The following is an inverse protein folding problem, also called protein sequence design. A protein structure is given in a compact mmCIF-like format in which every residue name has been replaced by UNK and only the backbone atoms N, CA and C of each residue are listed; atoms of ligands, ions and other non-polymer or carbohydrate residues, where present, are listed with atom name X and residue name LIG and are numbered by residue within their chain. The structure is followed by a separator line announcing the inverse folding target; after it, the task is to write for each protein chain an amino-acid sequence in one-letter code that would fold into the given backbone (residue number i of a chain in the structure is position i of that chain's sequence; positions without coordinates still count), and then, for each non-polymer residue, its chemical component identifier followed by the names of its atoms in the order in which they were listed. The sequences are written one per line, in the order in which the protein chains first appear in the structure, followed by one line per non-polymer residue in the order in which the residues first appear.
data_IF_472525001300
#
_entry.id   IF_472525001300
#
_cell.length_a   1.000
_cell.length_b   1.000
_cell.length_c   1.000
_cell.angle_alpha   90.00
_cell.angle_beta   90.00
_cell.angle_gamma   90.00
#
_symmetry.space_group_name_H-M   'P 1'
#
loop_
_entity.id
_entity.type
_entity.pdbx_description
1 polymer ?
#
# COMPACT_ATOMS: atom_id res chain seq x y z
N UNK A 1 -0.80 -3.87 37.31
CA UNK A 1 -2.28 -3.18 37.32
C UNK A 1 -3.02 -3.36 35.99
N UNK A 2 -3.95 -3.58 36.07
CA UNK A 2 -5.16 -4.03 34.72
C UNK A 2 -4.63 -3.15 33.48
N UNK A 3 -4.10 -1.95 33.92
CA UNK A 3 -3.71 -1.00 33.28
C UNK A 3 -2.11 -1.41 32.28
N UNK A 4 -0.95 -2.07 32.75
CA UNK A 4 -0.11 -2.75 32.03
C UNK A 4 -0.48 -3.50 31.56
N UNK A 5 -1.40 -4.88 31.77
CA UNK A 5 -1.64 -5.59 31.17
C UNK A 5 -2.60 -4.98 30.06
N UNK A 6 -3.57 -4.46 29.68
CA UNK A 6 -3.88 -3.53 28.68
C UNK A 6 -2.92 -3.37 27.61
N UNK A 7 -1.78 -2.25 28.18
CA UNK A 7 -0.39 -2.24 27.64
C UNK A 7 0.55 -3.06 26.35
N UNK A 8 0.37 -4.18 27.87
CA UNK A 8 1.35 -5.47 27.06
C UNK A 8 0.74 -5.90 26.01
N UNK A 9 -0.99 -6.50 25.95
CA UNK A 9 -1.05 -6.90 25.39
C UNK A 9 -1.32 -6.38 23.67
N UNK A 10 -2.11 -4.19 24.06
CA UNK A 10 -1.62 -3.95 23.06
C UNK A 10 -0.01 -3.74 22.23
N UNK A 11 0.52 -4.23 23.02
CA UNK A 11 1.96 -4.05 22.32
C UNK A 11 2.64 -5.31 21.79
N UNK A 12 1.96 -6.66 22.16
CA UNK A 12 2.00 -7.83 21.52
C UNK A 12 0.98 -7.60 20.21
N UNK A 13 0.27 -6.98 20.43
CA UNK A 13 -0.67 -6.78 19.07
C UNK A 13 0.09 -5.46 18.23
N UNK A 14 0.45 -4.75 18.13
CA UNK A 14 1.26 -4.11 17.66
C UNK A 14 2.57 -4.87 16.83
N UNK A 15 3.49 -5.84 17.47
CA UNK A 15 4.07 -6.69 17.08
C UNK A 15 3.64 -8.00 16.39
N UNK A 16 2.27 -8.24 16.41
CA UNK A 16 2.05 -9.34 15.63
C UNK A 16 1.67 -8.69 14.09
N UNK A 17 1.22 -7.69 14.32
CA UNK A 17 0.97 -6.72 13.13
C UNK A 17 2.14 -6.29 12.17
N UNK A 18 2.75 -6.06 13.18
CA UNK A 18 4.15 -5.59 12.04
C UNK A 18 5.16 -6.84 11.60
N UNK A 19 4.83 -7.93 12.04
CA UNK A 19 5.59 -9.20 11.81
C UNK A 19 4.62 -9.98 10.63
N UNK A 20 3.16 -9.07 10.24
CA UNK A 20 2.28 -10.00 9.68
C UNK A 20 2.38 -8.85 8.27
N UNK A 21 2.31 -7.80 8.52
CA UNK A 21 2.41 -6.64 7.37
C UNK A 21 3.02 -5.92 7.23
N UNK A 22 4.35 -5.81 7.67
CA UNK A 22 5.90 -5.51 7.78
C UNK A 22 4.41 -3.57 7.98
N UNK A 23 6.56 -2.93 8.10
CA UNK A 23 6.24 -1.44 8.74
C UNK A 23 5.48 -0.61 7.82
N UNK A 24 4.20 0.33 8.42
CA UNK A 24 3.93 0.86 7.58
C UNK A 24 3.17 2.49 8.64
N UNK A 25 3.25 3.23 7.59
CA UNK A 25 3.33 4.53 8.53
C UNK A 25 1.83 4.52 8.85
N UNK A 26 1.06 3.93 8.44
CA UNK A 26 -0.39 3.74 9.54
C UNK A 26 -0.36 3.56 11.07
N UNK A 27 0.98 2.69 11.10
CA UNK A 27 1.36 2.11 12.44
C UNK A 27 2.04 3.29 13.19
N UNK A 28 2.81 4.23 12.72
CA UNK A 28 3.18 5.25 13.04
C UNK A 28 2.65 5.66 14.99
N UNK A 29 1.59 6.10 14.56
CA UNK A 29 0.65 6.53 15.58
C UNK A 29 1.00 5.72 17.03
N UNK A 30 0.29 4.30 16.41
CA UNK A 30 0.51 3.34 17.65
C UNK A 30 1.65 3.14 18.03
N UNK A 31 2.67 3.06 17.60
CA UNK A 31 4.22 2.85 17.85
C UNK A 31 5.01 3.92 18.70
N UNK A 32 4.47 5.21 18.45
CA UNK A 32 4.45 6.46 19.68
C UNK A 32 3.76 6.54 20.46
N UNK A 33 2.20 6.15 20.48
CA UNK A 33 1.49 6.20 21.84
C UNK A 33 1.60 5.25 23.17
N UNK A 34 2.40 3.86 22.70
CA UNK A 34 2.42 3.01 23.08
C UNK A 34 3.47 3.39 24.55
N UNK A 35 4.81 3.89 23.75
CA UNK A 35 5.83 4.72 24.96
C UNK A 35 5.17 5.62 25.61
N UNK A 36 4.58 6.68 25.02
CA UNK A 36 4.18 7.86 26.10
C UNK A 36 3.13 7.05 27.01
N UNK A 37 2.29 6.28 26.49
CA UNK A 37 1.39 5.70 27.88
C UNK A 37 1.71 5.52 28.80
N UNK A 38 2.51 4.28 28.76
CA UNK A 38 3.93 3.85 29.28
C UNK A 38 4.77 5.13 30.54
N UNK A 39 5.03 5.78 29.66
CA UNK A 39 6.23 7.04 30.82
C UNK A 39 5.02 7.66 31.57
N UNK A 40 3.85 8.14 30.98
CA UNK A 40 2.91 8.85 31.66
C UNK A 40 2.27 8.00 32.56
N UNK A 41 1.98 6.53 32.52
CA UNK A 41 1.91 5.64 34.00
C UNK A 41 3.09 5.69 34.90
N UNK A 42 4.35 5.27 34.34
CA UNK A 42 5.40 5.39 35.08
C UNK A 42 5.68 6.28 35.79
N UNK A 43 5.78 7.78 35.79
CA UNK A 43 5.73 8.94 36.71
C UNK A 43 4.65 9.62 36.67
N UNK A 44 3.26 9.01 36.88
CA UNK A 44 2.20 9.41 37.61
C UNK A 44 1.54 11.02 37.31
N UNK A 45 1.90 10.99 35.73
CA UNK A 45 1.68 12.17 35.23
C UNK A 45 0.13 12.36 34.45
N UNK A 46 -0.58 11.24 34.96
CA UNK A 46 -1.79 10.74 34.43
C UNK A 46 -2.93 11.95 35.11
N UNK A 47 -3.14 12.86 34.44
CA UNK A 47 -4.13 13.93 34.81
C UNK A 47 -5.54 13.56 34.16
N UNK A 48 -6.91 14.83 34.12
CA UNK A 48 -8.00 14.66 33.23
C UNK A 48 -7.52 14.96 31.39
N UNK A 49 -6.44 16.13 31.62
CA UNK A 49 -5.69 16.71 30.06
C UNK A 49 -5.33 15.61 29.55
N UNK A 50 -4.48 15.04 29.95
CA UNK A 50 -3.11 14.14 29.65
C UNK A 50 -4.13 13.00 29.17
N UNK A 51 -4.71 12.44 30.23
CA UNK A 51 -5.90 10.85 29.65
C UNK A 51 -6.61 11.20 28.38
N UNK A 52 -7.14 12.53 28.32
CA UNK A 52 -7.77 12.59 26.97
C UNK A 52 -7.45 12.90 25.64
N UNK A 53 -5.76 13.76 25.77
CA UNK A 53 -5.01 13.79 24.72
C UNK A 53 -4.78 12.26 24.54
N UNK A 54 -4.37 11.15 25.25
CA UNK A 54 -3.79 10.09 25.00
C UNK A 54 -4.89 8.97 24.65
N UNK A 55 -6.29 9.47 25.02
CA UNK A 55 -6.90 8.45 24.77
C UNK A 55 -7.95 9.01 23.30
N UNK A 56 -7.46 10.39 23.07
CA UNK A 56 -8.07 11.39 21.66
C UNK A 56 -6.84 10.03 20.57
N UNK A 57 -5.76 10.31 21.02
CA UNK A 57 -4.40 9.56 20.23
C UNK A 57 -4.36 7.67 20.15
N UNK A 58 -4.88 7.52 21.13
CA UNK A 58 -5.39 6.13 21.05
C UNK A 58 -6.50 5.47 19.65
N UNK A 59 -7.36 6.35 19.93
CA UNK A 59 -8.79 6.36 18.85
C UNK A 59 -8.21 6.72 17.44
N UNK A 60 -7.36 7.65 17.61
CA UNK A 60 -6.76 8.28 16.04
C UNK A 60 -6.10 6.87 15.69
N UNK A 61 -5.15 6.08 16.34
CA UNK A 61 -4.09 5.69 15.85
C UNK A 61 -4.82 3.67 15.74
N UNK A 62 -5.98 3.84 15.94
CA UNK A 62 -6.75 2.81 15.98
C UNK A 62 -7.56 2.76 14.75
N UNK A 63 -7.75 4.16 14.24
CA UNK A 63 -9.06 4.33 13.52
C UNK A 63 -7.78 4.47 12.23
N UNK A 64 -6.77 5.43 12.10
CA UNK A 64 -6.28 5.06 10.71
C UNK A 64 -5.58 4.08 9.83
N UNK A 65 -5.16 2.51 10.98
CA UNK A 65 -4.70 1.54 9.88
C UNK A 65 -6.17 0.48 9.52
N UNK A 66 -7.53 0.83 10.47
CA UNK A 66 -8.92 0.61 9.81
C UNK A 66 -9.23 0.93 9.06
N UNK A 67 -9.31 2.60 8.17
CA UNK A 67 -9.67 3.58 7.77
C UNK A 67 -8.57 3.61 6.43
N UNK A 68 -7.45 3.11 6.26
CA UNK A 68 -6.72 3.12 5.15
C UNK A 68 -6.16 1.56 4.95
N UNK A 69 -6.64 0.15 4.90
CA UNK A 69 -6.52 -0.82 5.33
C UNK A 69 -5.38 -1.42 3.57
N UNK A 70 -3.96 -1.91 4.35
CA UNK A 70 -3.33 -3.08 3.09
C UNK A 70 -4.35 -4.09 2.89
N UNK A 71 -4.86 -4.37 1.73
CA UNK A 71 -5.93 -4.93 1.26
C UNK A 71 -5.21 -6.15 0.70
N UNK A 72 -5.69 -7.41 0.69
CA UNK A 72 -5.69 -8.93 -0.21
C UNK A 72 -6.22 -8.43 -1.68
N UNK A 73 -5.86 -9.06 -2.71
CA UNK A 73 -6.77 -8.96 -3.96
C UNK A 73 -6.99 -10.41 -4.07
N UNK A 74 -8.02 -10.32 -4.42
CA UNK A 74 -9.03 -11.89 -4.46
C UNK A 74 -8.10 -12.97 -5.21
N UNK A 75 -7.80 -14.16 -5.32
CA UNK A 75 -7.05 -14.64 -6.26
C UNK A 75 -8.12 -15.21 -7.24
N UNK A 76 -7.53 -15.21 -8.72
CA UNK A 76 -8.17 -15.40 -9.94
C UNK A 76 -8.99 -16.97 -9.89
N UNK A 77 -10.32 -16.74 -10.32
CA UNK A 77 -11.11 -18.17 -10.18
C UNK A 77 -10.45 -18.90 -10.96
N UNK A 78 -10.16 -18.76 -12.43
CA UNK A 78 -10.03 -19.39 -13.67
C UNK A 78 -8.27 -20.50 -13.73
N UNK A 79 -8.63 -21.34 -14.41
CA UNK A 79 -7.13 -22.38 -14.52
C UNK A 79 -6.18 -21.81 -14.71
N UNK A 80 -6.39 -20.19 -15.27
CA UNK A 80 -4.97 -19.75 -15.57
C UNK A 80 -4.54 -19.01 -14.83
N UNK A 81 -2.78 -19.36 -14.50
CA UNK A 81 -2.30 -17.67 -13.52
C UNK A 81 -2.15 -16.71 -14.31
N UNK A 82 -2.21 -15.24 -14.24
CA UNK A 82 -2.24 -14.33 -14.16
C UNK A 82 -0.92 -13.62 -14.66
N UNK A 83 -0.44 -13.50 -16.12
CA UNK A 83 0.96 -12.70 -16.56
C UNK A 83 0.68 -11.30 -16.79
N UNK A 84 1.60 -10.60 -16.53
CA UNK A 84 1.53 -9.13 -16.56
C UNK A 84 2.85 -8.80 -17.07
N UNK A 85 2.27 -7.48 -18.22
CA UNK A 85 4.04 -6.97 -18.82
C UNK A 85 3.34 -5.53 -19.03
N UNK A 86 3.88 -4.47 -18.46
CA UNK A 86 3.89 -3.12 -18.61
C UNK A 86 5.01 -2.30 -19.85
N UNK A 87 4.61 -1.89 -21.02
CA UNK A 87 4.57 -1.12 -22.51
C UNK A 87 4.69 -0.10 -22.01
N UNK A 88 6.02 0.31 -22.84
CA UNK A 88 6.33 2.02 -22.77
C UNK A 88 5.99 2.68 -24.57
N UNK A 89 5.50 3.48 -24.79
CA UNK A 89 5.09 3.38 -26.23
C UNK A 89 5.13 4.83 -26.50
N UNK A 90 5.85 5.39 -27.36
CA UNK A 90 6.32 6.82 -28.33
C UNK A 90 5.21 7.26 -29.04
N UNK A 91 4.40 7.61 -29.21
CA UNK A 91 3.65 8.80 -30.29
C UNK A 91 4.37 9.64 -30.69
N UNK A 92 5.27 9.64 -31.79
CA UNK A 92 5.84 10.90 -32.45
C UNK A 92 5.15 11.72 -33.29
N UNK A 93 3.61 10.87 -33.59
CA UNK A 93 3.11 12.31 -34.36
C UNK A 93 2.01 12.79 -33.79
N UNK A 94 2.39 12.93 -32.20
CA UNK A 94 1.55 13.80 -31.40
C UNK A 94 2.44 14.46 -30.65
N UNK A 95 1.69 15.65 -29.98
CA UNK A 95 2.90 16.45 -29.45
C UNK A 95 2.07 15.77 -27.79
N UNK A 96 2.45 16.29 -26.82
CA UNK A 96 2.25 16.12 -25.40
C UNK A 96 1.58 17.68 -25.16
N UNK A 97 0.34 17.36 -24.62
CA UNK A 97 -0.16 18.93 -24.26
C UNK A 97 -0.04 19.10 -22.55
N UNK A 98 0.01 18.42 -21.98
CA UNK A 98 0.08 18.66 -20.40
C UNK A 98 1.56 19.02 -19.79
N UNK A 99 2.79 19.06 -20.92
CA UNK A 99 4.15 19.51 -20.50
C UNK A 99 4.25 20.75 -20.96
N UNK A 100 3.93 21.63 -19.76
CA UNK A 100 4.08 23.22 -20.29
C UNK A 100 5.60 23.48 -20.14
N UNK A 101 6.75 22.24 -19.94
CA UNK A 101 7.99 22.60 -19.98
C UNK A 101 8.61 22.94 -20.78
N UNK A 102 8.06 21.92 -22.09
CA UNK A 102 8.52 21.69 -23.26
C UNK A 102 7.19 21.88 -24.35
N UNK A 103 7.22 22.41 -25.54
CA UNK A 103 6.47 22.50 -26.66
C UNK A 103 7.02 21.43 -27.74
N UNK A 104 8.21 20.69 -27.82
CA UNK A 104 8.31 19.51 -29.05
C UNK A 104 8.10 18.16 -28.15
N UNK A 105 7.36 17.54 -27.07
CA UNK A 105 7.45 16.74 -26.25
C UNK A 105 6.56 15.51 -27.23
N UNK A 106 7.31 14.83 -27.37
CA UNK A 106 5.77 14.15 -27.46
C UNK A 106 4.96 12.91 -26.75
N UNK A 107 4.41 12.35 -27.27
CA UNK A 107 2.97 11.97 -26.34
C UNK A 107 3.35 10.22 -26.07
N UNK A 108 3.98 10.42 -25.01
CA UNK A 108 4.20 9.01 -24.25
C UNK A 108 3.26 8.16 -23.64
N UNK A 109 2.68 6.51 -23.74
CA UNK A 109 1.70 6.10 -23.05
C UNK A 109 2.24 4.82 -22.20
N UNK A 110 2.30 4.68 -20.92
CA UNK A 110 2.59 3.56 -19.93
C UNK A 110 1.36 2.39 -20.31
N UNK A 111 1.50 1.13 -20.74
CA UNK A 111 0.40 0.65 -21.06
C UNK A 111 1.14 -0.90 -20.45
N UNK A 112 0.04 -1.17 -19.26
CA UNK A 112 0.11 -2.65 -18.39
C UNK A 112 -0.89 -3.53 -19.31
N UNK A 113 -1.05 -4.95 -19.59
CA UNK A 113 -1.21 -5.46 -20.36
C UNK A 113 -1.51 -6.70 -19.14
N UNK A 114 -2.15 -7.39 -18.92
CA UNK A 114 -2.73 -8.60 -18.41
C UNK A 114 -3.14 -9.85 -19.38
N UNK A 115 -2.54 -11.07 -19.07
CA UNK A 115 -2.96 -12.02 -20.15
C UNK A 115 -2.83 -13.64 -19.01
N UNK A 116 -3.25 -14.71 -19.62
CA UNK A 116 -3.45 -15.95 -19.56
C UNK A 116 -1.88 -16.30 -19.14
N UNK A 117 -1.54 -17.22 -18.17
CA UNK A 117 -0.30 -17.99 -18.23
C UNK A 117 -0.44 -19.30 -18.08
N UNK A 118 0.66 -20.51 -18.77
CA UNK A 118 0.56 -21.38 -18.64
C UNK A 118 0.94 -22.11 -16.45
N UNK A 119 1.96 -21.19 -16.37
CA UNK A 119 2.49 -21.57 -14.92
C UNK A 119 1.65 -21.59 -13.42
N UNK A 120 0.62 -22.22 -13.84
CA UNK A 120 -0.58 -22.42 -12.84
C UNK A 120 0.41 -22.92 -11.07
N UNK A 121 1.68 -22.82 -10.76
CA UNK A 121 1.59 -23.60 -9.91
C UNK A 121 2.44 -22.17 -8.72
N UNK A 122 2.16 -21.10 -9.05
CA UNK A 122 2.67 -20.04 -7.98
C UNK A 122 2.05 -18.94 -8.03
N UNK A 123 1.37 -18.36 -7.05
CA UNK A 123 0.82 -17.36 -6.88
C UNK A 123 1.59 -15.96 -7.10
N UNK A 124 1.45 -15.19 -7.89
CA UNK A 124 1.90 -13.69 -8.47
C UNK A 124 1.70 -12.92 -7.07
N UNK A 125 3.28 -12.20 -7.42
CA UNK A 125 3.42 -11.39 -6.20
C UNK A 125 4.30 -9.89 -6.54
N UNK A 126 3.93 -9.54 -7.55
CA UNK A 126 3.92 -8.20 -8.17
C UNK A 126 3.52 -7.02 -7.65
N UNK A 127 3.60 -5.99 -7.43
CA UNK A 127 3.17 -5.17 -6.50
C UNK A 127 1.77 -3.99 -7.51
N UNK A 128 0.57 -4.18 -6.37
CA UNK A 128 -0.55 -3.49 -7.19
C UNK A 128 -0.08 -2.21 -8.34
N UNK A 129 0.60 -1.35 -7.58
CA UNK A 129 1.51 -0.57 -8.50
C UNK A 129 2.79 -0.77 -8.60
N UNK A 130 3.56 -0.63 -10.09
CA UNK A 130 4.34 -0.64 -10.35
C UNK A 130 5.23 0.83 -9.67
N UNK A 131 6.77 1.18 -9.43
CA UNK A 131 7.00 2.40 -9.50
C UNK A 131 6.17 3.60 -8.16
N UNK A 132 6.10 2.73 -7.38
CA UNK A 132 5.23 3.95 -6.29
C UNK A 132 6.08 4.97 -5.57
N UNK A 133 7.47 4.56 -5.91
CA UNK A 133 8.14 5.80 -5.27
C UNK A 133 7.92 7.50 -6.25
N UNK A 134 7.62 6.97 -7.40
CA UNK A 134 7.43 7.91 -8.36
C UNK A 134 5.78 8.43 -8.52
N UNK A 135 5.07 7.49 -8.95
CA UNK A 135 4.02 7.38 -8.57
C UNK A 135 3.13 8.36 -7.17
N UNK A 136 3.62 7.72 -6.14
CA UNK A 136 3.18 8.32 -4.83
C UNK A 136 3.34 9.82 -5.08
N UNK A 137 4.30 10.71 -5.37
CA UNK A 137 3.98 11.93 -5.30
C UNK A 137 3.46 12.23 -6.60
N UNK A 138 3.15 11.57 -7.85
CA UNK A 138 1.97 11.81 -8.35
C UNK A 138 0.51 12.65 -8.19
N UNK A 139 0.29 10.94 -7.53
CA UNK A 139 -1.30 10.83 -6.37
C UNK A 139 -1.39 11.74 -5.90
N UNK A 140 -0.47 11.98 -4.63
CA UNK A 140 -0.30 13.46 -3.85
C UNK A 140 -0.59 14.52 -4.35
N UNK A 141 0.14 14.72 -5.30
CA UNK A 141 0.03 16.22 -6.07
C UNK A 141 -1.47 16.26 -6.94
N UNK A 142 -1.58 15.25 -7.55
CA UNK A 142 -3.63 15.60 -7.91
C UNK A 142 -4.58 15.19 -7.16
N UNK A 143 -4.11 14.88 -5.99
CA UNK A 143 -5.32 14.72 -4.88
C UNK A 143 -4.78 15.69 -3.47
N UNK A 144 -3.87 16.86 -3.66
CA UNK A 144 -3.91 17.58 -2.32
C UNK A 144 -3.28 17.08 -1.18
N UNK A 145 -2.73 16.00 -0.78
CA UNK A 145 -2.49 15.28 -0.23
C UNK A 145 -0.97 14.78 0.06
N UNK A 146 -0.25 14.67 1.39
CA UNK A 146 1.22 14.84 1.46
C UNK A 146 1.57 13.14 0.85
N UNK A 147 3.00 13.12 0.23
CA UNK A 147 3.54 11.92 -0.90
C UNK A 147 3.79 10.40 0.03
N UNK A 148 3.98 10.90 1.51
CA UNK A 148 3.72 9.51 1.74
C UNK A 148 2.04 8.58 2.34
N UNK A 149 0.97 9.13 2.11
CA UNK A 149 0.10 8.91 2.28
C UNK A 149 -0.39 7.17 1.12
N UNK A 150 0.15 7.82 -0.19
CA UNK A 150 -0.84 6.51 -0.91
C UNK A 150 0.54 5.77 -1.11
N UNK A 151 2.07 5.86 -0.27
CA UNK A 151 3.11 4.80 -0.33
C UNK A 151 2.54 3.30 0.26
N UNK A 152 1.64 3.12 1.32
CA UNK A 152 1.19 1.87 1.75
C UNK A 152 0.39 0.83 0.29
N UNK A 153 0.35 1.48 -0.50
CA UNK A 153 -0.28 0.69 -2.00
C UNK A 153 1.02 -0.77 -2.37
N UNK A 154 1.85 0.21 -2.13
CA UNK A 154 3.26 -0.90 -2.15
C UNK A 154 3.38 -1.71 -1.81
N UNK A 155 2.69 -1.94 -0.87
CA UNK A 155 2.43 -2.92 0.15
C UNK A 155 1.58 -3.84 -0.32
N UNK A 156 0.76 -3.60 -1.21
CA UNK A 156 -0.42 -4.53 -1.67
C UNK A 156 -0.27 -5.29 -2.83
N UNK A 157 0.25 -7.09 -3.05
CA UNK A 157 0.63 -7.78 -3.78
C UNK A 157 -0.96 -8.20 -4.90
N UNK A 158 -0.50 -8.03 -5.91
CA UNK A 158 -1.21 -8.41 -7.02
C UNK A 158 -1.25 -10.41 -6.79
N UNK A 159 -1.91 -10.53 -7.86
CA UNK A 159 -1.52 -12.37 -7.99
C UNK A 159 -1.16 -12.63 -9.30
N UNK A 160 -0.50 -11.38 -10.17
CA UNK A 160 -0.10 -11.26 -11.33
C UNK A 160 1.91 -11.53 -11.30
N UNK A 161 2.07 -12.16 -12.37
CA UNK A 161 3.85 -12.38 -12.44
C UNK A 161 4.07 -11.63 -13.61
N UNK A 162 5.34 -10.98 -13.66
CA UNK A 162 6.20 -10.39 -14.46
C UNK A 162 6.99 -11.42 -15.89
N UNK A 163 7.05 -11.47 -16.48
CA UNK A 163 8.28 -11.93 -17.38
C UNK A 163 7.65 -13.67 -17.80
N UNK A 164 6.20 -14.19 -17.86
CA UNK A 164 5.80 -15.06 -17.77
C UNK A 164 5.05 -15.08 -19.28
N UNK A 165 5.69 -16.60 -19.54
CA UNK A 165 5.04 -16.98 -20.95
C UNK A 165 3.33 -16.83 -21.41
N UNK A 166 2.54 -16.23 -22.47
CA UNK A 166 1.92 -15.90 -22.63
C UNK A 166 1.05 -17.72 -22.69
N UNK A 167 -0.13 -18.03 -22.32
CA UNK A 167 -0.68 -19.06 -22.87
C UNK A 167 -0.83 -19.33 -24.51
N UNK A 168 -0.61 -20.58 -25.05
CA UNK A 168 -0.74 -20.96 -26.37
C UNK A 168 -2.67 -21.59 -26.52
N UNK A 169 -2.34 -21.73 -25.01
CA UNK A 169 -4.00 -22.48 -25.37
C UNK A 169 -5.47 -21.62 -25.68
N UNK A 170 -5.26 -20.26 -25.97
CA UNK A 170 -5.73 -19.03 -25.99
C UNK A 170 -7.15 -19.20 -27.80
N UNK A 171 -6.40 -20.02 -27.91
CA UNK A 171 -7.60 -20.71 -29.55
C UNK A 171 -9.39 -20.93 -28.92
N UNK A 172 -9.64 -20.74 -27.56
CA UNK A 172 -10.82 -21.06 -27.11
C UNK A 172 -11.92 -19.99 -26.28
N UNK A 173 -10.79 -18.45 -26.07
CA UNK A 173 -11.41 -17.66 -26.03
C UNK A 173 -12.06 -16.50 -26.54
N UNK A 174 -13.50 -16.02 -26.28
CA UNK A 174 -13.90 -15.31 -27.48
C UNK A 174 -13.40 -13.62 -27.35
#
# INVERSE_FOLDING_TARGET
GPFLYLLFLAAIAAIVQYLSDGLRWQMLATIYILPAMFITYKYKIVNRFTGTILGAWFLISAFIPWAVPVFTMPAPEGDFSIGSETFHWVDSSRLEWFTDENDNDVREIMVQAWYPSENSNSIGTNSYMDFMNLRSKTLASAGKIPAFLPSHLDMISTNTRNDVACSNKLEKYP
#
